data_IF_620908787876
#
_entry.id   IF_620908787876
#
_cell.length_a   1.000
_cell.length_b   1.000
_cell.length_c   1.000
_cell.angle_alpha   90.00
_cell.angle_beta   90.00
_cell.angle_gamma   90.00
#
_symmetry.space_group_name_H-M   'P 1'
#
loop_
_entity.id
_entity.type
_entity.pdbx_description
1 polymer ?
#
# COMPACT_ATOMS: atom_id res chain seq x y z
N UNK A 1 14.87 -6.99 -0.85
CA UNK A 1 13.50 -7.38 -0.60
C UNK A 1 12.78 -5.88 -0.72
N UNK A 2 12.38 -5.40 -1.53
CA UNK A 2 11.87 -4.11 -1.75
C UNK A 2 10.40 -4.28 -1.04
N UNK A 3 10.16 -3.25 -0.58
CA UNK A 3 9.09 -3.10 0.11
C UNK A 3 8.27 -2.19 -0.10
N UNK A 4 6.66 -2.60 -0.11
CA UNK A 4 5.16 -1.88 -0.99
C UNK A 4 4.26 -1.31 0.30
N UNK A 5 4.99 0.19 0.82
CA UNK A 5 3.64 0.45 2.13
C UNK A 5 2.06 0.42 1.86
N UNK A 6 1.31 -0.08 2.11
CA UNK A 6 0.11 -0.07 2.22
C UNK A 6 -0.44 1.21 2.59
N UNK A 7 -2.09 1.93 2.38
CA UNK A 7 -2.33 3.37 2.57
C UNK A 7 -2.40 3.25 4.26
N UNK A 8 -2.76 2.20 4.58
CA UNK A 8 -3.19 2.25 6.55
C UNK A 8 -2.00 2.96 6.43
N UNK A 9 -1.06 2.30 6.74
CA UNK A 9 0.58 2.80 7.31
C UNK A 9 0.56 4.69 7.41
N UNK A 10 0.31 4.88 6.23
CA UNK A 10 0.74 6.24 5.42
C UNK A 10 -0.71 7.53 6.64
N UNK A 11 -1.83 6.57 6.32
CA UNK A 11 -2.93 7.20 7.27
C UNK A 11 -2.69 7.33 8.99
N UNK A 12 -2.28 6.04 9.21
CA UNK A 12 -1.63 6.23 10.48
C UNK A 12 -0.85 7.26 11.12
N UNK A 13 0.43 7.39 10.19
CA UNK A 13 1.13 8.68 10.16
C UNK A 13 0.75 10.29 9.97
N UNK A 14 -0.29 10.10 9.26
CA UNK A 14 -0.59 11.59 9.05
C UNK A 14 -1.88 11.52 9.90
N UNK A 15 -2.41 10.68 11.04
CA UNK A 15 -3.28 10.71 11.97
C UNK A 15 -2.41 10.58 13.40
N UNK A 16 -1.26 10.98 13.48
CA UNK A 16 -0.54 11.13 14.61
C UNK A 16 -0.47 9.39 15.27
N UNK A 17 -0.84 8.48 15.16
CA UNK A 17 -0.48 7.36 15.42
C UNK A 17 0.39 6.17 15.26
N UNK A 18 1.50 6.70 14.61
CA UNK A 18 2.29 5.89 14.18
C UNK A 18 3.40 6.70 13.62
N UNK A 19 4.60 6.89 13.74
CA UNK A 19 6.08 7.86 13.93
C UNK A 19 6.20 7.33 12.03
N UNK A 20 5.97 7.74 10.98
CA UNK A 20 6.03 7.35 9.85
C UNK A 20 7.77 7.48 9.54
N UNK A 21 7.48 8.86 9.86
CA UNK A 21 9.17 9.07 9.20
C UNK A 21 10.13 8.54 9.61
N UNK A 22 10.22 8.32 10.89
CA UNK A 22 11.34 7.52 11.97
C UNK A 22 11.47 5.84 11.27
N UNK A 23 10.09 5.25 11.03
CA UNK A 23 9.96 4.01 10.35
C UNK A 23 10.67 4.21 9.02
N UNK A 24 9.98 4.82 8.65
CA UNK A 24 10.83 5.14 6.57
C UNK A 24 12.49 5.15 6.79
N UNK A 25 12.79 5.54 7.54
CA UNK A 25 14.02 5.86 7.64
C UNK A 25 15.23 4.63 8.14
N UNK A 26 14.32 3.62 8.93
CA UNK A 26 14.74 2.70 9.52
C UNK A 26 14.68 1.64 7.84
N UNK A 27 13.71 1.58 7.18
CA UNK A 27 13.25 1.37 6.26
C UNK A 27 14.06 1.40 4.81
N UNK A 28 14.67 2.74 4.43
CA UNK A 28 15.74 3.07 3.48
C UNK A 28 16.29 1.99 2.74
N UNK A 29 16.65 1.63 3.37
CA UNK A 29 17.39 0.28 2.85
C UNK A 29 16.58 -0.98 1.91
N UNK A 30 15.65 -1.20 2.22
CA UNK A 30 14.54 -2.10 1.38
C UNK A 30 14.05 -0.60 0.16
N UNK A 31 14.38 0.11 0.54
CA UNK A 31 13.61 0.63 -1.01
C UNK A 31 11.81 0.97 -0.86
N UNK A 32 11.68 1.71 0.07
CA UNK A 32 9.94 2.08 0.23
C UNK A 32 9.50 2.55 -0.64
N UNK A 33 8.19 1.85 -1.32
CA UNK A 33 7.74 2.52 -2.66
C UNK A 33 6.08 2.20 -2.22
N UNK A 34 5.09 2.92 -3.11
CA UNK A 34 3.96 2.42 -2.88
C UNK A 34 3.42 2.12 -4.07
N UNK A 35 2.33 1.50 -4.44
CA UNK A 35 1.65 0.92 -5.49
C UNK A 35 0.63 2.54 -5.87
N UNK A 36 0.66 2.01 -7.38
CA UNK A 36 -0.53 2.77 -7.65
C UNK A 36 -1.50 3.34 -7.30
N UNK A 37 -2.33 1.88 -6.99
CA UNK A 37 -3.74 2.34 -6.50
C UNK A 37 -3.63 2.61 -5.15
N UNK A 38 -2.34 2.62 -4.62
CA UNK A 38 -2.65 3.34 -2.78
C UNK A 38 -2.28 5.29 -3.30
N UNK A 39 -2.27 5.68 -4.50
CA UNK A 39 -1.68 6.72 -4.69
C UNK A 39 -3.55 7.53 -4.57
N UNK A 40 -4.10 6.53 -5.97
CA UNK A 40 -5.51 6.81 -5.64
C UNK A 40 -6.29 7.04 -4.56
N UNK A 41 -6.45 5.83 -3.24
CA UNK A 41 -6.91 5.61 -2.42
C UNK A 41 -6.42 6.93 -1.63
N UNK A 42 -5.26 7.21 -1.45
CA UNK A 42 -4.93 8.65 -0.91
C UNK A 42 -5.07 9.84 -0.87
N UNK A 43 -5.72 9.84 -2.34
CA UNK A 43 -6.06 11.08 -2.75
C UNK A 43 -7.39 11.07 -3.20
N UNK A 44 -8.40 9.98 -2.84
CA UNK A 44 -9.70 10.23 -2.78
C UNK A 44 -10.30 10.50 -1.77
N UNK A 45 -8.65 10.18 -0.07
CA UNK A 45 -9.28 10.85 0.84
C UNK A 45 -9.41 12.14 0.61
N UNK A 46 -8.43 12.79 0.37
CA UNK A 46 -8.05 14.00 0.29
C UNK A 46 -9.22 15.12 -0.84
N UNK A 47 -9.41 14.55 -1.78
CA UNK A 47 -11.14 14.83 -2.53
C UNK A 47 -12.17 14.81 -1.73
N UNK A 48 -12.10 14.05 -0.44
CA UNK A 48 -13.49 13.73 0.32
C UNK A 48 -13.66 14.52 1.47
N UNK A 49 -12.49 15.13 1.90
CA UNK A 49 -11.55 15.94 2.97
C UNK A 49 -12.85 17.26 3.16
N UNK A 50 -13.25 17.78 3.80
CA UNK A 50 -13.93 18.97 4.31
C UNK A 50 -12.84 20.10 3.86
N UNK A 51 -13.11 21.25 3.52
CA UNK A 51 -12.75 22.50 3.23
C UNK A 51 -11.44 23.07 4.09
N UNK A 52 -11.89 22.68 5.24
CA UNK A 52 -10.73 23.09 6.35
C UNK A 52 -9.75 22.43 6.37
N UNK A 53 -9.64 20.75 5.95
CA UNK A 53 -9.03 19.73 5.99
C UNK A 53 -8.18 19.68 5.01
N UNK A 54 -9.07 19.88 4.12
CA UNK A 54 -8.26 19.17 2.63
C UNK A 54 -6.71 19.86 2.65
N UNK A 55 -6.57 20.92 2.10
CA UNK A 55 -5.44 21.61 2.16
C UNK A 55 -4.08 21.23 2.87
N UNK A 56 -4.65 21.08 3.87
CA UNK A 56 -3.50 20.35 5.16
C UNK A 56 -3.18 18.71 4.77
N UNK A 57 -4.62 17.85 4.72
CA UNK A 57 -3.97 16.78 4.22
C UNK A 57 -3.52 16.34 2.98
N UNK A 58 -3.99 17.07 1.92
CA UNK A 58 -3.01 17.44 0.87
C UNK A 58 -1.47 17.67 0.84
N UNK A 59 -1.18 18.49 1.36
CA UNK A 59 0.23 18.96 1.99
C UNK A 59 1.14 17.98 2.62
N UNK A 60 0.65 17.08 3.73
CA UNK A 60 1.15 15.98 4.52
C UNK A 60 1.53 15.04 3.20
N UNK A 61 0.23 14.33 2.41
CA UNK A 61 0.48 13.64 1.51
C UNK A 61 1.56 13.52 0.11
N UNK A 62 1.69 15.27 0.42
CA UNK A 62 2.54 14.86 -1.33
C UNK A 62 3.68 15.10 -0.65
N UNK A 63 4.13 15.57 0.63
CA UNK A 63 5.31 15.44 1.43
C UNK A 63 5.80 14.00 1.49
N UNK A 64 4.96 13.18 1.80
CA UNK A 64 4.98 11.63 2.02
C UNK A 64 5.71 11.00 0.55
N UNK A 65 4.46 10.88 -0.50
CA UNK A 65 4.73 10.43 -1.84
C UNK A 65 5.91 11.06 -2.13
N UNK A 66 6.51 12.40 -2.57
CA UNK A 66 7.94 12.86 -2.73
C UNK A 66 9.09 11.77 -2.72
N UNK A 67 8.45 11.35 -1.11
CA UNK A 67 9.62 10.17 -1.00
C UNK A 67 9.74 9.06 -1.10
N UNK A 68 8.65 8.63 -1.67
CA UNK A 68 8.28 7.25 -1.93
C UNK A 68 7.77 7.12 -3.69
N UNK A 69 8.75 6.38 -4.36
CA UNK A 69 8.42 6.39 -5.54
C UNK A 69 6.70 5.17 -5.76
N UNK A 70 6.47 5.54 -6.58
CA UNK A 70 5.25 5.10 -7.18
C UNK A 70 5.16 3.52 -8.11
N UNK A 71 4.65 2.67 -7.94
CA UNK A 71 5.45 1.33 -8.92
C UNK A 71 3.45 1.34 -9.51
N UNK A 72 4.03 1.45 -10.94
CA UNK A 72 2.65 1.61 -11.91
C UNK A 72 2.17 0.09 -12.09
N UNK A 73 0.81 0.35 -12.23
CA UNK A 73 0.05 -0.99 -12.45
C UNK A 73 0.31 -1.14 -14.04
N UNK A 74 0.49 -2.12 -14.45
CA UNK A 74 1.07 -2.29 -16.00
C UNK A 74 0.40 -3.67 -16.14
N UNK A 75 0.60 -4.02 -17.31
CA UNK A 75 0.43 -5.15 -18.23
C UNK A 75 0.55 -6.32 -17.33
N UNK A 76 2.03 -6.21 -16.89
CA UNK A 76 2.07 -7.67 -16.24
C UNK A 76 1.55 -7.69 -14.84
N UNK A 77 1.67 -6.62 -14.24
CA UNK A 77 0.64 -6.46 -13.02
C UNK A 77 -0.97 -6.95 -13.00
N UNK A 78 -1.49 -6.43 -14.02
CA UNK A 78 -2.35 -7.13 -14.64
C UNK A 78 -3.05 -8.94 -14.81
N UNK A 79 -2.12 -9.22 -15.19
CA UNK A 79 -2.17 -10.85 -15.37
C UNK A 79 -1.84 -11.31 -14.22
N UNK A 80 -0.85 -11.19 -12.81
CA UNK A 80 -0.91 -11.44 -11.81
C UNK A 80 -1.75 -10.89 -10.75
N UNK A 81 -2.79 -9.77 -11.37
CA UNK A 81 -3.78 -9.92 -10.75
C UNK A 81 -4.99 -10.58 -11.07
N UNK A 82 -5.21 -11.04 -12.22
CA UNK A 82 -6.09 -11.90 -12.73
C UNK A 82 -5.80 -13.15 -11.56
N UNK A 83 -4.34 -13.55 -11.84
CA UNK A 83 -4.57 -15.13 -11.55
C UNK A 83 -4.27 -15.37 -9.82
N UNK A 84 -4.07 -13.99 -9.44
CA UNK A 84 -4.73 -13.63 -7.62
C UNK A 84 -5.86 -14.29 -7.42
N UNK A 85 -6.49 -13.31 -8.03
CA UNK A 85 -7.86 -12.88 -8.34
C UNK A 85 -8.93 -14.32 -7.85
N UNK A 86 -8.57 -15.02 -8.57
CA UNK A 86 -8.83 -16.13 -9.24
C UNK A 86 -8.66 -17.26 -8.41
N UNK A 87 -7.30 -17.24 -7.68
CA UNK A 87 -6.91 -18.04 -7.04
C UNK A 87 -7.17 -17.84 -5.51
N UNK A 88 -8.25 -16.62 -5.19
CA UNK A 88 -8.49 -16.25 -4.12
C UNK A 88 -10.46 -16.50 -4.24
N UNK A 89 -10.70 -16.51 -5.29
CA UNK A 89 -12.08 -16.76 -5.01
C UNK A 89 -12.61 -18.31 -5.41
N UNK A 90 -11.07 -19.18 -6.09
CA UNK A 90 -11.36 -20.71 -6.05
C UNK A 90 -11.17 -21.42 -4.15
N UNK A 91 -10.25 -20.65 -3.28
CA UNK A 91 -10.26 -20.81 -2.04
C UNK A 91 -11.20 -20.22 -1.29
N UNK A 92 -12.20 -19.33 -1.50
CA UNK A 92 -13.28 -18.92 -0.65
C UNK A 92 -12.56 -18.04 -0.13
N UNK A 93 -11.50 -17.32 -0.09
CA UNK A 93 -10.51 -16.03 0.68
C UNK A 93 -10.22 -14.84 0.42
N UNK A 94 -11.37 -14.36 -0.28
CA UNK A 94 -11.55 -12.70 -1.20
C UNK A 94 -10.94 -11.86 -0.03
N UNK A 95 -10.46 -10.96 -0.56
CA UNK A 95 -9.81 -10.03 0.11
C UNK A 95 -10.32 -8.45 -0.61
N UNK A 96 -10.59 -7.70 0.20
CA UNK A 96 -10.82 -6.23 -0.59
C UNK A 96 -10.27 -5.73 -1.65
N UNK A 97 -11.00 -5.30 -2.92
CA UNK A 97 -10.42 -4.80 -4.07
C UNK A 97 -8.95 -4.12 -4.14
N UNK A 98 -9.23 -3.03 -3.61
CA UNK A 98 -7.34 -2.38 -3.25
C UNK A 98 -6.28 -3.14 -2.66
N UNK A 99 -6.68 -3.71 -1.97
CA UNK A 99 -5.84 -5.16 -1.39
C UNK A 99 -5.14 -6.41 -1.78
N UNK A 100 -6.15 -6.13 -2.69
CA UNK A 100 -5.79 -7.28 -3.89
C UNK A 100 -4.66 -7.02 -5.00
N UNK A 101 -5.22 -5.30 -5.60
CA UNK A 101 -3.98 -4.99 -6.36
C UNK A 101 -3.04 -4.40 -5.62
N UNK A 102 -2.72 -4.31 -4.29
CA UNK A 102 -1.42 -4.21 -3.80
C UNK A 102 -0.80 -5.23 -3.76
N UNK A 103 -1.71 -6.37 -3.26
CA UNK A 103 -0.59 -8.07 -3.03
C UNK A 103 0.03 -8.36 -4.48
N UNK A 104 -0.88 -7.94 -5.36
CA UNK A 104 -0.47 -8.44 -6.80
C UNK A 104 0.85 -7.07 -7.31
N UNK A 105 0.76 -6.05 -7.19
CA UNK A 105 1.86 -5.41 -7.24
C UNK A 105 2.96 -5.75 -6.28
N UNK A 106 2.97 -6.13 -5.22
CA UNK A 106 3.86 -7.01 -4.25
C UNK A 106 4.31 -7.95 -4.91
N UNK A 107 3.78 -9.05 -5.46
CA UNK A 107 4.36 -10.00 -5.70
C UNK A 107 4.86 -10.12 -7.37
N UNK A 108 4.20 -9.27 -8.21
CA UNK A 108 5.14 -9.27 -9.81
C UNK A 108 6.14 -8.68 -9.21
N UNK A 109 6.42 -7.51 -8.50
CA UNK A 109 7.60 -6.38 -8.21
C UNK A 109 8.77 -7.28 -7.47
N UNK A 110 8.66 -8.86 -6.93
CA UNK A 110 8.88 -9.04 -5.45
C UNK A 110 9.22 -8.62 -4.42
N UNK A 111 8.34 -7.93 -3.87
CA UNK A 111 8.49 -6.75 -2.80
C UNK A 111 7.49 -7.82 -1.44
N UNK A 112 7.97 -7.21 -0.31
CA UNK A 112 7.30 -7.43 0.69
C UNK A 112 5.98 -6.28 1.06
N UNK A 113 5.12 -6.64 1.14
CA UNK A 113 3.78 -5.37 2.29
C UNK A 113 4.00 -5.48 3.54
N UNK A 114 3.91 -4.39 3.86
CA UNK A 114 3.91 -3.39 4.91
C UNK A 114 2.64 -2.69 5.32
N UNK A 115 2.13 -3.67 5.82
CA UNK A 115 0.54 -3.11 6.26
C UNK A 115 -0.11 -3.28 7.83
N UNK A 116 -0.75 -2.51 8.80
CA UNK A 116 -1.24 -3.31 9.87
C UNK A 116 -2.44 -3.60 9.48
N UNK A 117 -2.87 -4.14 8.39
CA UNK A 117 -3.79 -5.11 8.18
C UNK A 117 -3.51 -6.41 7.43
N UNK A 118 -2.48 -6.97 8.38
CA UNK A 118 -1.87 -8.12 8.23
C UNK A 118 -2.68 -9.31 7.49
N UNK A 119 -3.91 -9.69 8.19
CA UNK A 119 -4.76 -10.58 8.17
C UNK A 119 -5.47 -10.83 6.78
N UNK A 120 -5.83 -9.70 6.23
CA UNK A 120 -6.11 -10.09 4.84
C UNK A 120 -5.04 -10.03 3.61
N UNK A 121 -3.65 -10.06 3.60
CA UNK A 121 -2.54 -10.17 3.01
C UNK A 121 -2.06 -11.49 3.50
N UNK A 122 -2.24 -11.77 4.51
CA UNK A 122 -1.70 -13.44 5.00
C UNK A 122 -2.29 -14.00 4.46
N UNK A 123 -3.87 -14.28 3.56
CA UNK A 123 -4.13 -14.99 2.87
C UNK A 123 -3.63 -15.29 1.09
N UNK A 124 -2.56 -14.46 1.09
CA UNK A 124 -2.29 -14.37 -0.30
C UNK A 124 -0.78 -15.31 0.14
N UNK A 125 -0.80 -16.70 -0.81
CA UNK A 125 0.18 -17.24 -0.97
C UNK A 125 1.67 -16.59 -1.78
N UNK A 126 2.27 -16.33 -1.00
CA UNK A 126 3.53 -16.06 -1.61
C UNK A 126 4.13 -15.08 -0.86
N UNK A 127 3.17 -14.14 -0.50
CA UNK A 127 3.37 -12.63 -0.19
C UNK A 127 4.16 -12.99 0.92
N UNK A 128 4.93 -11.70 1.15
CA UNK A 128 5.82 -11.48 2.66
C UNK A 128 4.55 -10.22 2.98
N UNK A 129 4.72 -10.53 4.65
CA UNK A 129 3.84 -9.76 5.40
C UNK A 129 4.82 -9.01 5.98
N UNK A 130 5.08 -7.40 6.32
CA UNK A 130 5.58 -6.91 7.71
C UNK A 130 4.32 -5.89 8.26
N UNK A 131 4.90 -6.32 9.59
CA UNK A 131 3.64 -5.05 10.87
C UNK A 131 4.61 -4.25 10.69
N UNK A 132 4.29 -2.71 10.61
CA UNK A 132 5.21 -2.04 11.13
C UNK A 132 5.10 -1.76 12.96
N UNK A 133 6.38 -1.31 13.12
CA UNK A 133 6.80 -1.25 14.68
C UNK A 133 7.15 0.19 14.74
#
# INVERSE_FOLDING_TARGET
MPLIIDADVIIRGERGLFDLPAWLEKQADKGPQIAAITLAELWHGVERATRTFKARREAYLQMVVETLPVVPYTETTALEHARLWAALEGSGRMIGFYDLIVAATALESGSAVATFNSRHFSQVRGLKVIVPK
#
